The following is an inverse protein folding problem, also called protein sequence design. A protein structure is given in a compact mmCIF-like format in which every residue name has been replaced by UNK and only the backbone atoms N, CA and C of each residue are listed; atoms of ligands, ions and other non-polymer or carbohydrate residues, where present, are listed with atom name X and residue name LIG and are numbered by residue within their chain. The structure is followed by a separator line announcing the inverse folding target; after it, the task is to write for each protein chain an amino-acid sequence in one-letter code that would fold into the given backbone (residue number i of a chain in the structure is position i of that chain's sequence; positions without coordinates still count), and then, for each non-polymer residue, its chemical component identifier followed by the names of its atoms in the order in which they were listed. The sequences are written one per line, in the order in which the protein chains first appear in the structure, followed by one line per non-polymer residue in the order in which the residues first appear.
data_IF_651699686958
#
_entry.id   IF_651699686958
#
_cell.length_a   1.000
_cell.length_b   1.000
_cell.length_c   1.000
_cell.angle_alpha   90.00
_cell.angle_beta   90.00
_cell.angle_gamma   90.00
#
_symmetry.space_group_name_H-M   'P 1'
#
loop_
_entity.id
_entity.type
_entity.pdbx_description
1 polymer ?
#
# COMPACT_ATOMS: atom_id res chain seq x y z
N UNK A 1 -33.35 -32.69 -27.77
CA UNK A 1 -33.23 -31.52 -26.75
C UNK A 1 -33.02 -31.78 -25.59
N UNK A 2 -32.78 -33.02 -24.79
CA UNK A 2 -32.22 -33.25 -23.47
C UNK A 2 -30.58 -32.89 -23.85
N UNK A 3 -29.95 -33.11 -25.10
CA UNK A 3 -28.64 -32.70 -24.91
C UNK A 3 -28.25 -31.38 -25.45
N UNK A 4 -29.30 -30.57 -26.28
CA UNK A 4 -29.21 -29.35 -26.65
C UNK A 4 -29.11 -28.24 -24.82
N UNK A 5 -30.01 -28.54 -24.12
CA UNK A 5 -30.61 -28.13 -22.94
C UNK A 5 -28.79 -27.70 -22.33
N UNK A 6 -28.13 -29.97 -21.94
CA UNK A 6 -26.88 -29.55 -21.57
C UNK A 6 -26.17 -28.52 -21.96
N UNK A 7 -26.17 -28.35 -23.18
CA UNK A 7 -24.48 -27.68 -24.08
C UNK A 7 -25.33 -26.25 -23.29
N UNK A 8 -26.50 -26.02 -23.46
CA UNK A 8 -26.75 -24.44 -23.22
C UNK A 8 -26.47 -24.08 -21.92
N UNK A 9 -26.98 -24.89 -20.54
CA UNK A 9 -26.33 -25.00 -19.08
C UNK A 9 -25.04 -25.09 -19.23
N UNK A 10 -24.10 -25.68 -19.67
CA UNK A 10 -22.44 -25.82 -19.76
C UNK A 10 -22.26 -24.18 -20.21
N UNK A 11 -22.75 -23.66 -21.20
CA UNK A 11 -22.41 -22.54 -21.76
C UNK A 11 -22.77 -21.53 -20.62
N UNK A 12 -23.62 -21.61 -20.13
CA UNK A 12 -24.17 -20.18 -18.98
C UNK A 12 -23.10 -20.30 -17.99
N UNK A 13 -22.36 -21.39 -17.38
CA UNK A 13 -21.26 -21.70 -16.76
C UNK A 13 -19.72 -21.02 -16.58
N UNK A 14 -19.84 -20.83 -18.13
CA UNK A 14 -18.37 -20.44 -18.54
C UNK A 14 -18.20 -18.71 -18.03
N UNK A 15 -19.92 -17.90 -18.44
CA UNK A 15 -19.82 -16.71 -17.96
C UNK A 15 -19.08 -15.94 -16.44
N UNK A 16 -18.31 -17.01 -15.89
CA UNK A 16 -17.70 -16.77 -14.61
C UNK A 16 -16.86 -15.26 -15.04
N UNK A 17 -17.85 -13.82 -14.65
CA UNK A 17 -17.01 -12.83 -14.82
C UNK A 17 -15.79 -12.79 -14.51
N UNK A 18 -15.01 -12.91 -15.89
CA UNK A 18 -13.26 -12.39 -15.27
C UNK A 18 -13.35 -10.81 -15.22
N UNK A 19 -13.57 -10.93 -13.26
CA UNK A 19 -12.84 -9.75 -12.72
C UNK A 19 -11.28 -9.37 -12.97
N UNK A 20 -10.97 -8.43 -14.15
CA UNK A 20 -9.16 -8.07 -14.31
C UNK A 20 -8.78 -7.41 -12.95
N UNK A 21 -8.11 -8.36 -12.85
CA UNK A 21 -7.49 -8.18 -11.55
C UNK A 21 -6.08 -6.80 -11.78
N UNK A 22 -6.49 -5.69 -11.44
CA UNK A 22 -6.08 -4.85 -11.47
C UNK A 22 -4.95 -4.13 -10.34
N UNK A 23 -3.71 -4.04 -11.36
CA UNK A 23 -2.23 -3.74 -10.35
C UNK A 23 -2.28 -2.76 -9.38
N UNK A 24 -2.43 -2.59 -8.38
CA UNK A 24 -2.42 -0.92 -7.37
C UNK A 24 -1.18 -1.46 -6.64
N UNK A 25 -0.79 -0.26 -6.85
CA UNK A 25 0.85 0.83 -6.30
C UNK A 25 0.90 1.06 -5.08
N UNK A 26 1.58 1.21 -4.29
CA UNK A 26 1.90 1.19 -3.04
C UNK A 26 3.88 1.83 -2.96
N UNK A 27 4.14 3.30 -2.62
CA UNK A 27 5.74 3.73 -2.04
C UNK A 27 5.49 3.90 -0.53
N UNK A 28 6.59 3.12 -0.37
CA UNK A 28 7.51 3.29 0.84
C UNK A 28 8.75 4.24 0.64
N UNK A 29 8.85 5.95 1.58
CA UNK A 29 9.59 6.35 1.55
C UNK A 29 9.76 6.45 3.27
N UNK A 30 11.30 6.49 2.81
CA UNK A 30 12.60 6.22 4.34
C UNK A 30 13.21 7.42 4.55
N UNK A 31 13.40 7.95 5.41
CA UNK A 31 14.25 9.13 5.60
C UNK A 31 14.74 9.52 6.90
N UNK A 32 16.67 9.65 6.60
CA UNK A 32 17.21 9.60 8.03
C UNK A 32 16.35 10.93 8.88
N UNK A 33 16.52 10.61 9.99
CA UNK A 33 15.61 11.54 11.22
C UNK A 33 17.00 12.39 11.18
N UNK A 34 17.22 13.60 11.36
CA UNK A 34 18.28 15.09 11.61
C UNK A 34 18.20 15.06 12.73
N UNK A 35 17.84 14.57 13.59
CA UNK A 35 18.39 14.55 15.59
C UNK A 35 18.24 13.57 16.30
N UNK A 36 18.05 12.11 15.25
CA UNK A 36 17.87 11.16 16.33
C UNK A 36 17.95 10.11 15.42
N UNK A 37 18.60 9.32 15.65
CA UNK A 37 18.67 7.44 15.32
C UNK A 37 17.37 7.25 14.63
N UNK A 38 17.84 6.56 13.38
CA UNK A 38 16.38 5.78 12.58
C UNK A 38 15.75 6.86 11.84
N UNK A 39 14.68 5.70 10.98
CA UNK A 39 14.63 6.32 9.59
C UNK A 39 12.85 7.06 9.65
N UNK A 40 12.37 7.97 9.56
CA UNK A 40 11.21 8.71 9.40
C UNK A 40 10.00 7.99 7.80
N UNK A 41 9.35 6.81 8.07
CA UNK A 41 9.13 6.03 6.97
C UNK A 41 7.44 6.45 6.92
N UNK A 42 6.69 6.58 5.75
CA UNK A 42 5.67 6.86 5.04
C UNK A 42 5.12 5.90 4.07
N UNK A 43 3.78 5.90 4.13
CA UNK A 43 3.52 4.49 2.75
C UNK A 43 2.32 5.69 2.21
N UNK A 44 2.67 5.44 0.63
CA UNK A 44 1.75 6.05 -0.36
C UNK A 44 0.76 5.05 -0.92
N UNK A 45 0.10 4.97 -0.87
CA UNK A 45 -1.10 4.16 -1.55
C UNK A 45 -1.83 5.39 -2.40
N UNK A 46 -1.36 6.11 -3.17
CA UNK A 46 -2.10 7.10 -4.15
C UNK A 46 -3.12 8.28 -3.86
N UNK A 47 -3.77 7.98 -2.45
CA UNK A 47 -4.82 8.66 -2.04
C UNK A 47 -4.40 10.29 -1.83
N UNK A 48 -3.28 10.38 -1.13
CA UNK A 48 -2.76 11.23 -1.13
C UNK A 48 -1.19 11.58 -1.11
N UNK A 49 -0.74 11.96 -2.15
CA UNK A 49 0.92 12.22 -2.44
C UNK A 49 1.01 13.49 -2.27
N UNK A 50 1.75 14.06 -1.18
CA UNK A 50 1.71 15.76 -1.08
C UNK A 50 3.33 15.04 -1.30
N UNK A 51 4.03 16.27 -2.38
CA UNK A 51 4.85 16.50 -3.40
C UNK A 51 5.16 17.20 -1.98
N UNK A 52 6.40 17.69 -1.51
CA UNK A 52 7.26 19.08 -0.78
C UNK A 52 8.47 18.29 0.06
N UNK A 53 8.24 19.12 0.71
CA UNK A 53 9.91 19.15 1.93
C UNK A 53 9.23 17.77 3.03
N UNK A 54 10.34 17.65 3.55
CA UNK A 54 10.39 16.75 4.56
C UNK A 54 9.29 16.92 5.57
N UNK A 55 9.25 18.24 6.00
CA UNK A 55 8.37 18.33 6.88
C UNK A 55 6.30 17.93 6.72
N UNK A 56 6.44 18.12 5.04
CA UNK A 56 5.10 17.13 4.79
C UNK A 56 4.55 15.72 4.76
N UNK A 57 6.16 14.82 5.24
CA UNK A 57 5.64 13.26 5.63
C UNK A 57 5.07 13.59 6.55
N UNK A 58 3.99 13.37 6.58
CA UNK A 58 2.88 14.00 7.59
C UNK A 58 2.77 12.77 8.36
N UNK A 59 1.86 12.73 9.65
CA UNK A 59 2.17 11.93 10.63
C UNK A 59 0.74 10.85 9.80
N UNK A 60 0.04 11.20 9.34
CA UNK A 60 -1.26 11.00 8.45
C UNK A 60 -0.94 9.15 7.22
N UNK A 61 0.14 9.34 6.79
CA UNK A 61 0.53 8.33 6.28
C UNK A 61 1.93 7.52 7.10
N UNK A 62 1.44 7.46 8.28
CA UNK A 62 2.28 5.94 9.08
C UNK A 62 1.12 5.03 8.94
N UNK A 63 1.15 3.85 9.13
CA UNK A 63 0.85 2.59 9.82
C UNK A 63 0.38 2.92 11.10
N UNK A 64 -0.74 2.39 11.25
CA UNK A 64 -1.28 2.42 12.73
C UNK A 64 -1.97 1.02 12.74
N UNK A 65 -1.78 0.72 14.18
CA UNK A 65 -2.43 -0.97 14.93
C UNK A 65 -4.09 -0.01 15.07
N UNK A 66 -4.68 -1.09 15.75
CA UNK A 66 -5.43 -1.45 16.06
C UNK A 66 -6.28 -0.08 17.29
N UNK A 67 -5.69 0.36 18.17
CA UNK A 67 -5.91 1.39 18.91
C UNK A 67 -5.26 2.76 17.98
N UNK A 68 -4.62 3.06 16.98
CA UNK A 68 -4.45 3.51 16.33
C UNK A 68 -3.17 4.43 16.71
N UNK A 69 -2.45 3.85 17.64
CA UNK A 69 -0.79 3.70 17.75
C UNK A 69 0.01 3.69 16.45
N UNK A 70 0.71 4.34 16.32
CA UNK A 70 1.77 4.28 15.12
C UNK A 70 2.83 2.81 15.29
N UNK A 71 2.70 2.44 14.49
CA UNK A 71 3.58 1.13 13.94
C UNK A 71 5.26 1.70 13.57
N UNK A 72 5.99 1.67 14.88
CA UNK A 72 7.09 1.70 14.39
C UNK A 72 8.25 0.55 13.55
N UNK A 73 8.32 1.20 12.48
CA UNK A 73 9.50 0.62 11.42
C UNK A 73 11.04 0.73 11.72
N UNK A 74 11.35 -0.16 12.03
CA UNK A 74 13.33 -0.09 12.01
C UNK A 74 14.20 0.51 10.92
N UNK A 75 13.55 -0.29 9.94
CA UNK A 75 14.25 -0.04 8.38
C UNK A 75 13.50 -0.28 7.39
N UNK A 76 14.00 0.16 6.32
CA UNK A 76 13.29 -0.25 4.89
C UNK A 76 12.90 -1.19 5.19
N UNK A 77 13.65 -2.16 5.03
CA UNK A 77 13.30 -3.99 5.10
C UNK A 77 11.98 -4.22 5.96
N UNK A 78 11.96 -3.70 6.76
CA UNK A 78 11.46 -3.71 8.46
C UNK A 78 10.10 -3.37 7.71
N UNK A 79 9.91 -2.58 7.05
CA UNK A 79 8.71 -1.86 6.38
C UNK A 79 8.02 -2.56 4.85
N UNK A 80 9.35 -3.04 4.36
CA UNK A 80 9.13 -3.92 3.12
C UNK A 80 8.14 -5.01 3.60
N UNK A 81 8.82 -6.17 4.67
CA UNK A 81 8.53 -7.32 5.31
C UNK A 81 6.62 -7.02 5.64
N UNK A 82 6.58 -6.22 6.11
CA UNK A 82 4.94 -6.01 6.21
C UNK A 82 4.93 -5.92 5.41
N UNK A 83 4.74 -4.79 4.26
CA UNK A 83 4.01 -4.97 3.08
C UNK A 83 3.96 -6.23 2.24
N UNK A 84 4.68 -6.98 2.41
CA UNK A 84 4.91 -8.61 1.52
C UNK A 84 4.07 -9.41 2.41
N UNK A 85 4.04 -9.39 3.87
CA UNK A 85 3.16 -9.72 4.72
C UNK A 85 1.72 -9.39 4.70
N UNK A 86 0.96 -8.55 4.00
CA UNK A 86 -0.04 -8.43 3.34
C UNK A 86 -0.18 -8.41 1.79
N UNK A 87 0.34 -9.04 1.43
CA UNK A 87 0.44 -9.87 -0.27
C UNK A 87 1.12 -8.58 -1.13
N UNK A 88 1.64 -7.73 -0.88
CA UNK A 88 2.36 -7.18 -1.56
C UNK A 88 3.03 -7.15 -2.46
N UNK A 89 4.00 -7.15 -3.27
CA UNK A 89 4.97 -7.72 -4.16
C UNK A 89 6.12 -6.45 -4.27
N UNK A 90 7.22 -6.81 -3.78
CA UNK A 90 8.34 -5.41 -4.45
C UNK A 90 8.43 -5.46 -5.60
N UNK A 91 8.62 -4.23 -6.23
CA UNK A 91 9.14 -4.26 -7.45
C UNK A 91 10.73 -3.27 -7.92
N UNK A 92 11.11 -2.57 -7.48
CA UNK A 92 12.30 -1.55 -7.18
C UNK A 92 12.31 -0.78 -6.10
N UNK A 93 13.49 -0.32 -6.00
CA UNK A 93 14.06 0.56 -5.38
C UNK A 93 14.36 1.76 -6.09
N UNK A 94 14.82 3.23 -5.20
CA UNK A 94 15.65 4.15 -5.68
C UNK A 94 15.29 4.97 -4.55
N UNK A 95 16.81 5.77 -4.49
CA UNK A 95 17.04 7.24 -3.53
C UNK A 95 17.09 8.03 -4.27
N UNK A 96 16.19 9.24 -4.44
CA UNK A 96 15.89 11.18 -4.28
C UNK A 96 16.90 11.67 -3.87
N UNK A 97 17.22 12.46 -3.70
CA UNK A 97 17.81 13.89 -3.08
C UNK A 97 16.83 15.16 -2.91
N UNK A 98 16.88 15.58 -1.97
CA UNK A 98 15.92 17.09 -1.76
C UNK A 98 16.14 17.47 -0.37
N UNK A 99 16.60 18.66 -0.60
CA UNK A 99 17.27 20.03 0.22
C UNK A 99 18.21 19.20 0.58
N UNK A 100 19.28 18.22 -0.43
CA UNK A 100 20.47 17.84 0.54
C UNK A 100 20.32 16.54 1.34
N UNK A 101 19.36 16.36 1.38
CA UNK A 101 18.87 14.77 2.40
C UNK A 101 18.43 13.63 1.69
N UNK A 102 19.11 12.77 1.44
CA UNK A 102 18.73 11.58 0.96
C UNK A 102 17.01 10.94 1.42
N UNK A 103 16.62 10.73 0.15
CA UNK A 103 15.06 9.85 0.61
C UNK A 103 15.06 8.26 -0.13
N UNK A 104 14.97 7.80 0.62
CA UNK A 104 14.74 6.10 -0.19
C UNK A 104 13.52 5.94 -0.81
N UNK A 105 13.18 5.38 -1.53
CA UNK A 105 11.90 4.94 -2.37
C UNK A 105 11.43 3.66 -2.63
N UNK A 106 10.74 3.05 -2.23
CA UNK A 106 10.46 1.11 -2.48
C UNK A 106 9.11 1.25 -2.60
N UNK A 107 8.87 0.61 -4.26
CA UNK A 107 7.69 0.62 -4.86
C UNK A 107 7.21 -0.78 -4.90
N UNK A 108 6.15 -1.14 -4.79
CA UNK A 108 5.42 -2.20 -4.75
C UNK A 108 4.29 -2.26 -5.14
N UNK A 109 3.61 -3.39 -5.60
CA UNK A 109 2.49 -3.55 -6.62
C UNK A 109 1.39 -5.00 -5.40
N UNK A 110 0.21 -5.01 -5.72
CA UNK A 110 -0.76 -5.97 -5.62
C UNK A 110 -1.73 -5.84 -6.50
N UNK A 111 -2.14 -7.17 -6.66
CA UNK A 111 -3.24 -7.35 -7.61
C UNK A 111 -4.37 -7.19 -6.76
N UNK A 112 -5.48 -6.93 -7.24
CA UNK A 112 -6.78 -6.77 -6.69
C UNK A 112 -7.86 -6.46 -6.95
N UNK A 113 -9.27 -6.26 -7.14
CA UNK A 113 -10.43 -5.77 -7.42
C UNK A 113 -10.65 -4.48 -7.24
N UNK A 114 -9.90 -3.68 -6.00
CA UNK A 114 -10.20 -2.28 -5.91
C UNK A 114 -9.29 -2.02 -5.23
N UNK A 115 -8.92 -0.62 -4.83
CA UNK A 115 -7.70 0.00 -4.03
C UNK A 115 -8.08 -0.52 -2.39
N UNK A 116 -9.26 -0.64 -1.89
CA UNK A 116 -9.46 -0.81 -0.74
C UNK A 116 -9.05 -2.30 -0.48
N UNK A 117 -9.66 -3.17 -1.11
CA UNK A 117 -9.41 -4.50 -0.64
C UNK A 117 -7.91 -5.06 -1.28
N UNK A 118 -7.16 -4.18 -1.74
CA UNK A 118 -5.73 -4.07 -2.16
C UNK A 118 -5.08 -3.75 -0.17
N UNK A 119 -5.48 -2.59 0.10
CA UNK A 119 -4.90 -1.92 1.34
C UNK A 119 -6.36 -2.62 2.46
N UNK A 120 -6.19 -3.77 2.10
CA UNK A 120 -7.37 -4.78 3.25
C UNK A 120 -6.27 -5.06 4.16
N UNK A 121 -6.45 -4.64 5.90
CA UNK A 121 -5.99 -4.59 7.17
C UNK A 121 -4.75 -4.07 7.14
N UNK A 122 -4.52 -3.11 6.02
CA UNK A 122 -3.41 -2.22 6.21
C UNK A 122 -4.65 -0.73 6.94
N UNK A 123 -4.31 0.09 8.24
CA UNK A 123 -4.58 1.46 8.09
C UNK A 123 -3.71 2.19 8.83
N UNK A 124 -4.49 3.38 7.47
CA UNK A 124 -3.30 4.68 7.95
C UNK A 124 -3.86 5.39 8.97
N UNK A 125 -2.98 6.15 9.69
CA UNK A 125 -3.75 7.27 10.82
C UNK A 125 -4.77 8.12 9.92
N UNK A 126 -4.31 8.60 8.80
CA UNK A 126 -5.78 9.32 8.61
C UNK A 126 -6.45 8.46 8.24
N UNK A 127 -6.97 7.32 7.88
CA UNK A 127 -7.81 6.40 8.28
C UNK A 127 -8.70 5.68 9.53
N UNK A 128 -8.02 5.68 10.34
CA UNK A 128 -8.12 5.79 11.65
C UNK A 128 -8.35 7.20 12.10
N UNK A 129 -8.30 8.11 12.09
CA UNK A 129 -8.94 9.61 12.55
C UNK A 129 -10.34 9.98 11.82
N UNK A 130 -10.35 9.39 10.93
CA UNK A 130 -11.62 9.56 9.95
C UNK A 130 -12.80 8.60 10.68
N UNK A 131 -12.36 7.45 10.74
CA UNK A 131 -13.19 6.58 11.21
C UNK A 131 -13.96 6.35 12.99
N UNK A 132 -13.00 7.35 13.68
CA UNK A 132 -13.23 7.37 14.91
C UNK A 132 -13.14 9.06 15.43
N UNK A 133 -13.77 9.66 14.48
CA UNK A 133 -14.16 10.96 15.12
C UNK A 133 -15.34 10.86 15.95
#
# INVERSE_FOLDING_TARGET
MRRFILLLVLSIIYTTSIFAQQKFFCEIKGVEKELSSGLKIVFDFGKNSVYGSLSSLKSKQKIVDDKGEVIPFNSMVDAGNYLSGKGWTFVQAYTSVYGGQAINHWIFFKESNSIEKACEGIVTKEMYDKTHK
#
